data_IF_503562384432
#
_entry.id   IF_503562384432
#
_cell.length_a   1.000
_cell.length_b   1.000
_cell.length_c   1.000
_cell.angle_alpha   90.00
_cell.angle_beta   90.00
_cell.angle_gamma   90.00
#
_symmetry.space_group_name_H-M   'P 1'
#
loop_
_entity.id
_entity.type
_entity.pdbx_description
1 polymer ?
#
# COMPACT_ATOMS: atom_id res chain seq x y z
N UNK A 1 -15.61 9.58 -6.55
CA UNK A 1 -14.56 9.15 -5.98
C UNK A 1 -15.34 8.04 -4.73
N UNK A 2 -15.54 7.16 -4.80
CA UNK A 2 -16.34 6.44 -3.74
C UNK A 2 -15.59 5.82 -2.90
N UNK A 3 -15.96 5.93 -1.08
CA UNK A 3 -15.53 5.18 -0.28
C UNK A 3 -16.99 4.24 0.31
N UNK A 4 -15.80 3.50 0.64
CA UNK A 4 -16.59 1.69 0.97
C UNK A 4 -15.87 0.72 2.09
N UNK A 5 -16.92 -0.04 2.89
CA UNK A 5 -16.44 -0.35 3.73
C UNK A 5 -16.87 -2.08 3.05
N UNK A 6 -15.60 -2.60 3.58
CA UNK A 6 -14.80 -4.04 2.78
C UNK A 6 -14.15 -4.90 3.37
N UNK A 7 -14.70 -5.78 3.77
CA UNK A 7 -13.76 -6.98 4.12
C UNK A 7 -12.92 -7.83 3.80
N UNK A 8 -11.56 -7.76 4.06
CA UNK A 8 -10.10 -8.35 3.68
C UNK A 8 -9.83 -8.92 4.32
N UNK A 9 -9.47 -10.17 3.46
CA UNK A 9 -8.94 -11.37 4.05
C UNK A 9 -7.27 -11.25 4.37
N UNK A 10 -7.01 -12.24 5.43
CA UNK A 10 -5.35 -11.65 5.54
C UNK A 10 -4.62 -11.50 4.04
N UNK A 11 -3.44 -11.28 4.18
CA UNK A 11 -2.34 -11.13 2.82
C UNK A 11 -1.09 -10.52 3.91
N UNK A 12 -0.36 -11.70 2.94
CA UNK A 12 1.26 -11.60 3.09
C UNK A 12 1.89 -10.87 2.04
N UNK A 13 2.59 -10.07 1.96
CA UNK A 13 3.36 -9.43 1.24
C UNK A 13 4.70 -9.11 1.66
N UNK A 14 5.95 -9.08 0.18
CA UNK A 14 6.79 -9.28 0.20
C UNK A 14 7.89 -8.15 -0.50
N UNK A 15 8.75 -7.51 0.09
CA UNK A 15 9.16 -5.81 -0.26
C UNK A 15 10.46 -5.59 0.03
N UNK A 16 10.38 -4.03 -0.08
CA UNK A 16 11.80 -3.31 0.50
C UNK A 16 10.87 -2.40 1.17
N UNK A 17 11.44 -1.65 2.16
CA UNK A 17 11.56 -1.13 2.84
C UNK A 17 12.37 0.22 2.77
N UNK A 18 11.22 1.24 2.74
CA UNK A 18 11.89 2.38 3.07
C UNK A 18 13.05 2.96 4.40
N UNK A 19 14.33 3.56 3.81
CA UNK A 19 15.30 3.60 4.70
C UNK A 19 15.19 5.13 4.76
N UNK A 20 14.76 5.85 6.03
CA UNK A 20 14.64 7.29 6.28
C UNK A 20 16.24 7.61 6.31
N UNK A 21 16.82 8.99 5.76
CA UNK A 21 17.94 9.66 5.84
C UNK A 21 19.11 9.13 4.79
N UNK A 22 18.93 7.73 4.51
CA UNK A 22 19.68 7.63 2.78
C UNK A 22 19.47 8.20 1.73
N UNK A 23 19.17 9.07 1.93
CA UNK A 23 18.86 10.44 0.78
C UNK A 23 17.93 9.36 -0.46
N UNK A 24 16.88 8.28 -0.24
CA UNK A 24 15.79 7.89 -1.36
C UNK A 24 14.59 8.20 -0.96
N UNK A 25 14.10 8.42 -1.91
CA UNK A 25 12.50 9.15 -1.61
C UNK A 25 11.46 7.97 -2.11
N UNK A 26 10.36 7.44 -2.35
CA UNK A 26 9.44 6.73 -2.24
C UNK A 26 9.26 6.23 -3.40
N UNK A 27 9.60 7.02 -4.71
CA UNK A 27 9.60 6.88 -6.26
C UNK A 27 10.85 5.90 -6.23
N UNK A 28 12.70 6.54 -6.08
CA UNK A 28 13.37 6.08 -6.44
C UNK A 28 13.21 4.66 -5.36
N UNK A 29 12.53 4.27 -4.44
CA UNK A 29 12.50 3.12 -3.62
C UNK A 29 11.53 2.33 -4.40
N UNK A 30 10.31 2.49 -4.99
CA UNK A 30 9.37 1.67 -6.20
C UNK A 30 10.28 1.48 -7.22
N UNK A 31 11.21 2.32 -7.99
CA UNK A 31 11.71 1.77 -9.11
C UNK A 31 13.18 0.58 -8.84
N UNK A 32 13.85 0.99 -7.43
CA UNK A 32 14.70 -0.32 -6.97
C UNK A 32 13.73 -1.48 -6.89
N UNK A 33 12.46 -1.18 -6.37
CA UNK A 33 11.71 -2.35 -6.41
C UNK A 33 11.49 -2.98 -7.40
N UNK A 34 10.77 -2.63 -8.57
CA UNK A 34 10.40 -2.98 -9.64
C UNK A 34 12.14 -3.44 -10.51
N UNK A 35 13.23 -2.83 -9.94
CA UNK A 35 14.22 -3.81 -10.29
C UNK A 35 14.34 -5.36 -10.31
N UNK A 36 14.21 -5.56 -8.68
CA UNK A 36 13.97 -6.38 -8.02
C UNK A 36 13.18 -7.56 -7.63
N UNK A 37 11.71 -6.77 -8.15
CA UNK A 37 10.79 -7.65 -7.62
C UNK A 37 10.52 -9.22 -8.80
N UNK A 38 11.51 -9.41 -9.58
CA UNK A 38 11.55 -10.52 -10.24
C UNK A 38 12.60 -11.71 -9.42
N UNK A 39 13.22 -11.16 -8.43
CA UNK A 39 13.62 -12.08 -7.30
C UNK A 39 12.66 -13.16 -6.36
N UNK A 40 11.61 -12.52 -6.18
CA UNK A 40 10.41 -13.15 -5.44
C UNK A 40 10.12 -14.15 -6.39
N UNK A 41 9.69 -15.47 -5.46
CA UNK A 41 9.61 -16.79 -5.90
C UNK A 41 7.43 -16.38 -5.09
N UNK A 42 6.99 -16.98 -6.11
CA UNK A 42 5.75 -17.37 -5.26
C UNK A 42 4.59 -16.14 -5.31
N UNK A 43 4.79 -15.34 -5.98
CA UNK A 43 4.12 -14.09 -6.14
C UNK A 43 2.61 -14.36 -6.41
N UNK A 44 1.04 -13.49 -5.97
CA UNK A 44 -0.11 -14.11 -6.09
C UNK A 44 -0.21 -12.52 -6.94
N UNK A 45 -0.58 -13.07 -8.09
CA UNK A 45 -0.93 -12.39 -8.97
C UNK A 45 -0.09 -11.38 -9.54
N UNK A 46 0.24 -11.31 -11.34
CA UNK A 46 1.00 -10.86 -11.81
C UNK A 46 1.05 -9.14 -12.04
N UNK A 47 -0.04 -8.59 -11.38
CA UNK A 47 -0.34 -7.49 -12.29
C UNK A 47 -0.76 -6.47 -10.48
N UNK A 48 -0.21 -7.32 -9.38
CA UNK A 48 -1.02 -6.52 -7.86
C UNK A 48 0.22 -6.38 -7.32
N UNK A 49 0.26 -5.05 -6.96
CA UNK A 49 1.66 -4.76 -6.40
C UNK A 49 0.79 -3.39 -4.71
N UNK A 50 1.87 -3.11 -4.31
CA UNK A 50 1.11 -2.99 -2.68
C UNK A 50 2.59 -1.84 -2.30
N UNK A 51 1.82 -0.70 -1.53
CA UNK A 51 2.02 0.38 -1.01
C UNK A 51 1.72 0.46 0.47
N UNK A 52 2.22 0.18 1.44
CA UNK A 52 2.02 -0.33 3.06
C UNK A 52 2.29 0.91 3.81
N UNK A 53 1.95 1.54 4.43
CA UNK A 53 2.09 2.76 5.29
C UNK A 53 1.82 2.38 6.79
N UNK A 54 2.98 2.88 7.82
CA UNK A 54 2.74 2.38 9.02
C UNK A 54 2.97 3.55 9.97
N UNK A 55 2.57 4.12 11.12
CA UNK A 55 3.78 4.37 12.52
C UNK A 55 3.73 3.38 13.05
N UNK A 56 5.20 3.57 13.60
CA UNK A 56 5.65 2.86 14.44
C UNK A 56 6.76 3.41 15.55
N UNK A 57 6.53 3.52 17.02
CA UNK A 57 7.50 4.40 17.90
C UNK A 57 7.67 6.35 17.27
N UNK A 58 6.58 6.21 16.50
CA UNK A 58 6.51 7.86 16.29
C UNK A 58 7.02 8.05 14.37
N UNK A 59 7.76 6.69 14.47
CA UNK A 59 8.45 6.43 12.76
C UNK A 59 7.57 6.69 11.74
N UNK A 60 7.36 6.83 11.20
CA UNK A 60 6.16 6.36 9.83
C UNK A 60 7.48 5.67 9.16
N UNK A 61 6.73 4.45 8.33
CA UNK A 61 7.35 3.96 8.06
C UNK A 61 6.86 3.37 6.26
N UNK A 62 7.34 3.13 5.19
CA UNK A 62 6.74 2.90 4.06
C UNK A 62 7.38 1.60 3.55
N UNK A 63 6.61 0.65 3.01
CA UNK A 63 7.16 -1.03 1.91
C UNK A 63 6.45 -0.69 1.00
N UNK A 64 7.40 -0.85 -0.12
CA UNK A 64 6.80 -1.23 -1.49
C UNK A 64 6.76 -2.73 -1.73
N UNK A 65 5.73 -3.44 -2.07
CA UNK A 65 5.93 -4.86 -2.05
C UNK A 65 4.95 -5.35 -2.99
N UNK A 66 4.50 -6.38 -2.70
CA UNK A 66 3.70 -7.54 -3.88
C UNK A 66 3.12 -8.61 -2.56
N UNK A 67 2.10 -9.25 -2.91
CA UNK A 67 1.56 -10.44 -2.43
C UNK A 67 2.08 -11.36 -3.19
N UNK A 68 2.40 -12.31 -1.41
CA UNK A 68 3.22 -14.07 -1.67
C UNK A 68 2.33 -14.88 -1.18
N UNK A 69 2.39 -15.99 -1.41
CA UNK A 69 2.16 -17.17 -0.83
C UNK A 69 2.68 -16.88 0.19
N UNK A 70 1.91 -17.44 1.60
CA UNK A 70 2.44 -17.75 3.07
C UNK A 70 3.46 -18.69 2.84
N UNK A 71 4.95 -18.19 3.63
CA UNK A 71 5.99 -19.03 3.73
C UNK A 71 6.86 -19.02 2.56
N UNK A 72 6.52 -18.18 1.62
CA UNK A 72 7.67 -18.23 0.03
C UNK A 72 9.10 -17.59 0.62
N UNK A 73 9.98 -18.45 -0.40
CA UNK A 73 11.51 -17.76 0.41
C UNK A 73 11.43 -16.32 0.23
N UNK A 74 12.38 -15.65 1.16
CA UNK A 74 12.36 -14.31 1.12
C UNK A 74 13.85 -14.19 0.97
N UNK A 75 13.84 -13.19 -0.50
CA UNK A 75 15.16 -12.60 -1.02
C UNK A 75 15.86 -11.28 -0.13
N UNK A 76 16.86 -11.61 0.01
CA UNK A 76 18.13 -11.27 0.42
C UNK A 76 17.62 -9.26 0.61
N UNK A 77 17.83 -8.75 1.52
CA UNK A 77 16.98 -7.13 1.58
C UNK A 77 15.99 -6.78 1.60
N UNK A 78 15.04 -8.10 1.41
CA UNK A 78 13.60 -7.63 1.41
C UNK A 78 12.68 -7.90 3.18
N UNK A 79 11.77 -7.69 3.40
CA UNK A 79 10.84 -8.02 4.52
C UNK A 79 9.39 -8.49 3.75
N UNK A 80 9.04 -9.34 4.64
CA UNK A 80 7.97 -9.70 4.99
C UNK A 80 7.01 -9.12 5.57
N UNK A 81 5.64 -8.53 4.96
CA UNK A 81 4.91 -8.07 6.20
C UNK A 81 3.23 -8.92 5.68
N UNK A 82 2.88 -9.21 7.21
CA UNK A 82 1.31 -9.14 7.33
C UNK A 82 0.62 -8.06 7.50
N UNK A 83 -0.22 -8.07 6.54
CA UNK A 83 -1.76 -7.50 6.43
C UNK A 83 -2.59 -8.39 6.96
N UNK A 84 -3.55 -7.84 8.27
CA UNK A 84 -4.68 -8.74 9.02
C UNK A 84 -5.69 -8.68 8.43
N UNK A 85 -6.25 -10.33 8.49
CA UNK A 85 -7.54 -9.64 7.97
C UNK A 85 -8.82 -8.75 8.68
N UNK A 86 -9.63 -8.32 8.00
CA UNK A 86 -10.91 -8.09 8.80
C UNK A 86 -11.22 -6.66 7.92
N UNK A 87 -12.13 -5.89 8.63
CA UNK A 87 -12.38 -4.58 8.28
C UNK A 87 -11.58 -3.02 7.63
N UNK A 88 -12.19 -2.84 6.53
CA UNK A 88 -11.46 -1.44 5.78
C UNK A 88 -12.00 -0.47 5.23
N UNK A 89 -11.89 1.09 5.38
CA UNK A 89 -12.61 1.83 4.42
C UNK A 89 -11.41 1.60 3.09
N UNK A 90 -12.24 1.33 2.19
CA UNK A 90 -11.74 1.38 1.02
C UNK A 90 -12.14 2.57 -0.29
N UNK A 91 -11.40 3.55 -0.48
CA UNK A 91 -11.23 4.59 -1.21
C UNK A 91 -10.41 4.44 -2.63
N UNK A 92 -10.99 5.31 -3.69
CA UNK A 92 -11.07 4.67 -4.56
C UNK A 92 -10.33 6.20 -5.14
N UNK A 93 -8.57 6.42 -5.45
CA UNK A 93 -7.71 7.36 -5.85
C UNK A 93 -8.05 7.38 -7.32
N UNK A 94 -8.26 8.44 -7.93
CA UNK A 94 -7.92 8.77 -9.28
C UNK A 94 -7.22 10.36 -9.32
N UNK A 95 -6.09 10.07 -10.00
CA UNK A 95 -4.82 10.56 -10.53
C UNK A 95 -3.73 10.16 -10.69
N UNK A 96 -2.49 10.83 -10.20
CA UNK A 96 -1.43 10.52 -10.49
C UNK A 96 -0.80 10.06 -9.14
N UNK A 97 0.60 9.07 -9.31
CA UNK A 97 0.65 8.01 -8.12
C UNK A 97 1.54 9.22 -7.11
N UNK A 98 2.11 10.49 -7.44
CA UNK A 98 2.54 11.62 -6.43
C UNK A 98 1.26 12.70 -5.44
N UNK A 99 0.16 12.15 -6.15
CA UNK A 99 -1.27 13.07 -5.50
C UNK A 99 -2.05 12.02 -4.45
N UNK A 100 -1.81 10.89 -4.36
CA UNK A 100 -1.97 9.69 -3.45
C UNK A 100 -2.03 10.08 -1.89
N UNK A 101 -1.04 10.90 -1.10
CA UNK A 101 -0.90 11.33 -0.05
C UNK A 101 -1.87 12.33 0.13
N UNK A 102 -2.00 13.39 -1.08
CA UNK A 102 -3.06 14.47 -0.56
C UNK A 102 -4.83 13.56 -0.62
N UNK A 103 -4.78 12.63 -1.02
CA UNK A 103 -6.27 11.73 -0.77
C UNK A 103 -6.34 10.88 0.51
N UNK A 104 -4.61 10.23 0.96
CA UNK A 104 -4.98 10.05 1.97
C UNK A 104 -5.01 10.88 3.13
N UNK A 105 -4.73 12.21 3.28
CA UNK A 105 -5.02 13.50 3.91
C UNK A 105 -5.92 14.00 4.15
N UNK A 106 -6.56 13.73 2.86
CA UNK A 106 -8.43 13.74 2.51
C UNK A 106 -9.42 12.66 3.17
N UNK A 107 -9.02 11.81 3.01
CA UNK A 107 -9.88 10.41 3.91
C UNK A 107 -9.47 10.66 4.86
N UNK A 108 -8.32 10.96 5.91
CA UNK A 108 -8.63 10.70 7.24
C UNK A 108 -9.23 11.64 7.90
N UNK A 109 -8.91 13.51 7.03
CA UNK A 109 -9.30 14.28 7.58
C UNK A 109 -10.93 14.87 7.41
N UNK A 110 -11.88 14.27 6.50
CA UNK A 110 -12.83 14.20 5.92
C UNK A 110 -13.62 13.59 5.77
N UNK A 111 -13.30 12.39 5.23
CA UNK A 111 -14.20 11.35 4.96
C UNK A 111 -14.57 10.36 6.00
N UNK A 112 -13.44 9.94 6.24
CA UNK A 112 -14.01 9.14 7.13
C UNK A 112 -14.53 9.44 8.59
N UNK A 113 -14.16 10.94 8.94
CA UNK A 113 -14.99 11.26 9.96
C UNK A 113 -16.42 12.07 9.43
N UNK A 114 -16.76 12.17 8.25
CA UNK A 114 -18.31 12.48 7.65
C UNK A 114 -18.76 10.81 7.25
N UNK A 115 -18.41 10.09 7.53
CA UNK A 115 -18.82 8.52 7.89
C UNK A 115 -19.09 8.17 9.21
N UNK A 116 -18.54 8.66 10.07
CA UNK A 116 -18.43 8.10 11.40
C UNK A 116 -17.57 6.73 11.66
N UNK A 117 -16.63 6.90 11.02
CA UNK A 117 -15.64 5.48 10.47
C UNK A 117 -14.64 6.15 11.88
N UNK A 118 -14.24 4.70 12.47
CA UNK A 118 -12.92 5.04 13.19
C UNK A 118 -11.47 4.40 12.96
N UNK A 119 -10.46 4.93 12.16
CA UNK A 119 -9.28 4.28 11.94
C UNK A 119 -9.04 3.61 13.11
N UNK A 120 -8.62 1.88 13.00
CA UNK A 120 -7.54 1.26 13.78
C UNK A 120 -6.57 1.48 13.94
N UNK A 121 -5.55 0.71 14.95
CA UNK A 121 -4.11 0.74 14.55
C UNK A 121 -3.85 -0.39 13.10
N UNK A 122 -2.76 0.27 12.50
CA UNK A 122 -2.57 -1.19 11.68
C UNK A 122 -2.03 -0.20 10.26
N UNK A 123 -1.35 -1.32 9.67
CA UNK A 123 -0.93 -0.34 8.07
C UNK A 123 -2.01 -0.27 6.96
N UNK A 124 -2.00 1.07 6.88
CA UNK A 124 -2.88 1.42 5.76
C UNK A 124 -2.02 1.06 4.66
N UNK A 125 -2.57 0.66 3.36
CA UNK A 125 -2.10 -0.13 1.86
C UNK A 125 -2.90 0.66 0.78
N UNK A 126 -2.21 1.09 -0.30
CA UNK A 126 -2.43 1.65 -1.64
C UNK A 126 -2.38 0.17 -1.95
N UNK A 127 -2.89 0.18 -3.25
CA UNK A 127 -3.13 -1.19 -3.94
C UNK A 127 -3.09 -0.88 -5.00
N UNK A 128 -2.52 -1.21 -5.98
CA UNK A 128 -2.48 -1.28 -7.48
C UNK A 128 -2.45 -2.33 -7.94
N UNK A 129 -3.14 -2.12 -9.18
CA UNK A 129 -3.69 -3.14 -10.43
C UNK A 129 -3.43 -2.96 -11.53
N UNK A 130 -4.26 -3.66 -12.26
CA UNK A 130 -4.25 -3.19 -14.20
C UNK A 130 -5.20 -1.92 -13.96
N UNK A 131 -5.60 -1.49 -13.20
CA UNK A 131 -6.41 0.06 -13.33
C UNK A 131 -4.91 1.17 -13.00
N UNK A 132 -3.86 0.92 -12.80
CA UNK A 132 -3.19 2.12 -12.89
C UNK A 132 -2.03 2.19 -13.57
N UNK A 133 -2.70 3.06 -14.76
CA UNK A 133 -2.17 3.14 -16.26
C UNK A 133 -0.40 3.85 -15.90
N UNK A 134 0.16 4.35 -14.79
CA UNK A 134 1.05 5.03 -14.79
C UNK A 134 1.09 6.35 -13.80
N UNK A 135 2.60 6.59 -13.19
CA UNK A 135 3.09 7.48 -12.12
C UNK A 135 2.25 8.85 -12.10
N UNK A 136 2.32 9.02 -13.59
CA UNK A 136 1.98 10.81 -13.92
C UNK A 136 0.31 10.50 -14.68
N UNK A 137 -0.19 9.77 -14.99
CA UNK A 137 -1.64 9.29 -15.70
C UNK A 137 -2.51 9.85 -14.71
N UNK A 138 -3.28 10.26 -15.46
CA UNK A 138 -4.09 11.24 -14.74
C UNK A 138 -5.63 10.16 -14.53
N UNK A 139 -5.40 9.41 -15.15
CA UNK A 139 -6.62 8.20 -15.38
C UNK A 139 -6.54 6.73 -14.31
N UNK A 140 -4.69 7.13 -14.14
CA UNK A 140 -4.66 6.06 -13.05
C UNK A 140 -5.81 5.82 -12.01
N UNK A 141 -6.01 4.71 -11.61
CA UNK A 141 -6.97 4.48 -10.31
C UNK A 141 -6.11 3.66 -9.13
N UNK A 142 -6.15 3.96 -8.28
CA UNK A 142 -5.29 3.26 -7.23
C UNK A 142 -5.97 3.23 -6.06
N UNK A 143 -6.38 2.06 -5.35
CA UNK A 143 -7.30 1.79 -3.96
C UNK A 143 -6.32 1.81 -3.15
N UNK A 144 -7.32 2.78 -1.99
CA UNK A 144 -6.44 3.12 -0.49
C UNK A 144 -7.31 2.04 -0.14
N UNK A 145 -6.15 1.88 1.12
CA UNK A 145 -7.32 1.03 2.36
C UNK A 145 -6.76 1.37 3.81
N UNK A 146 -7.70 1.68 4.10
CA UNK A 146 -7.65 2.13 6.01
C UNK A 146 -8.25 1.10 6.50
N UNK A 147 -7.72 0.55 7.65
CA UNK A 147 -8.27 -0.50 8.68
C UNK A 147 -8.80 0.46 9.22
N UNK A 148 -10.43 0.31 9.56
CA UNK A 148 -11.78 0.51 10.67
C UNK A 148 -12.29 -0.40 11.54
N UNK A 149 -12.31 -0.05 12.78
CA UNK A 149 -13.36 -0.76 13.53
C UNK A 149 -15.01 -0.98 13.03
#
# INVERSE_FOLDING_TARGET
MSLEIVDHPALEVTGLLFEPGQGEDIAALWRRFADRAGEITGREGDAEWYGLSWRQAGTMHYLAAVATTPGAPLPAGMVRQELPEGRYARYVHLGTAPSVAKSLGRLFAELLPARGLQPRPGACFEHYTEAFTGVDAQDSQIYIYVPVF
#
